data_IF_059785349494
#
_entry.id   IF_059785349494
#
_cell.length_a   1.000
_cell.length_b   1.000
_cell.length_c   1.000
_cell.angle_alpha   90.00
_cell.angle_beta   90.00
_cell.angle_gamma   90.00
#
_symmetry.space_group_name_H-M   'P 1'
#
loop_
_entity.id
_entity.type
_entity.pdbx_description
1 polymer ?
#
# COMPACT_ATOMS: atom_id res chain seq x y z
N UNK A 1 41.56 -60.80 28.14
CA UNK A 1 42.23 -60.18 26.74
C UNK A 1 43.33 -59.73 26.91
N UNK A 2 44.45 -59.96 25.95
CA UNK A 2 46.03 -58.78 26.08
C UNK A 2 45.92 -57.45 25.96
N UNK A 3 45.82 -56.57 26.62
CA UNK A 3 45.76 -55.08 26.51
C UNK A 3 46.02 -54.24 25.20
N UNK A 4 46.85 -55.19 24.46
CA UNK A 4 46.67 -55.12 22.92
C UNK A 4 45.74 -55.06 22.32
N UNK A 5 44.86 -56.24 22.70
CA UNK A 5 43.72 -56.53 21.94
C UNK A 5 42.58 -55.42 22.29
N UNK A 6 42.55 -54.91 23.49
CA UNK A 6 41.43 -54.34 24.04
C UNK A 6 41.94 -52.61 22.81
N UNK A 7 42.73 -52.48 23.66
CA UNK A 7 43.34 -51.14 22.24
C UNK A 7 42.51 -51.08 20.78
N UNK A 8 42.89 -52.32 20.42
CA UNK A 8 42.54 -52.15 18.67
C UNK A 8 41.24 -52.28 18.74
N UNK A 9 40.27 -53.17 19.69
CA UNK A 9 39.28 -53.11 19.87
C UNK A 9 37.86 -51.83 20.00
N UNK A 10 38.59 -51.34 21.09
CA UNK A 10 38.46 -49.74 21.18
C UNK A 10 38.36 -48.67 20.03
N UNK A 11 39.87 -48.70 18.77
CA UNK A 11 40.26 -48.11 18.05
C UNK A 11 39.30 -48.59 16.92
N UNK A 12 38.55 -49.53 16.76
CA UNK A 12 37.75 -50.33 15.83
C UNK A 12 36.52 -49.75 16.00
N UNK A 13 35.89 -49.76 16.86
CA UNK A 13 34.61 -49.54 17.72
C UNK A 13 34.60 -48.29 17.22
N UNK A 14 35.49 -47.27 17.57
CA UNK A 14 35.53 -45.69 17.58
C UNK A 14 35.61 -44.86 15.90
N UNK A 15 36.33 -45.84 15.82
CA UNK A 15 36.45 -45.43 14.00
C UNK A 15 35.31 -45.96 13.28
N UNK A 16 34.01 -47.06 13.74
CA UNK A 16 33.20 -47.37 13.44
C UNK A 16 31.84 -46.39 13.59
N UNK A 17 32.36 -45.82 15.27
CA UNK A 17 31.45 -44.45 15.43
C UNK A 17 31.54 -43.39 14.39
N UNK A 18 32.92 -43.17 14.71
CA UNK A 18 33.54 -42.00 13.57
C UNK A 18 32.43 -41.83 11.97
N UNK A 19 32.41 -43.14 11.20
CA UNK A 19 31.85 -43.52 10.25
C UNK A 19 30.68 -42.79 10.05
N UNK A 20 29.12 -43.71 11.44
CA UNK A 20 28.01 -44.27 11.32
C UNK A 20 27.66 -42.87 11.23
N UNK A 21 28.48 -41.53 12.34
CA UNK A 21 27.76 -40.51 12.70
C UNK A 21 28.10 -39.61 11.21
N UNK A 22 29.71 -39.22 10.67
CA UNK A 22 29.39 -38.69 9.78
C UNK A 22 28.30 -39.33 8.48
N UNK A 23 28.18 -40.62 8.39
CA UNK A 23 27.28 -41.11 8.07
C UNK A 23 25.83 -40.50 7.73
N UNK A 24 25.39 -39.87 9.16
CA UNK A 24 24.31 -39.78 9.34
C UNK A 24 24.18 -38.49 9.49
N UNK A 25 25.45 -37.67 9.63
CA UNK A 25 25.70 -36.10 9.40
C UNK A 25 25.23 -35.90 7.86
N UNK A 26 26.04 -36.72 6.90
CA UNK A 26 25.80 -36.53 5.79
C UNK A 26 24.99 -36.89 5.29
N UNK A 27 23.46 -38.06 5.57
CA UNK A 27 22.51 -37.86 5.40
C UNK A 27 21.31 -37.13 5.86
N UNK A 28 21.94 -36.53 6.63
CA UNK A 28 20.83 -35.56 7.21
C UNK A 28 20.95 -34.62 6.50
N UNK A 29 22.37 -33.97 5.95
CA UNK A 29 22.84 -32.76 4.90
C UNK A 29 22.30 -33.33 3.41
N UNK A 30 22.08 -34.22 3.14
CA UNK A 30 21.52 -34.73 1.86
C UNK A 30 19.91 -34.68 1.75
N UNK A 31 19.14 -35.00 2.89
CA UNK A 31 17.91 -34.71 3.21
C UNK A 31 17.22 -33.63 3.55
N UNK A 32 18.13 -32.57 3.60
CA UNK A 32 17.72 -30.94 4.11
C UNK A 32 18.02 -30.71 2.47
N UNK A 33 17.16 -31.20 1.25
CA UNK A 33 16.80 -30.80 0.78
C UNK A 33 15.44 -29.93 1.30
N UNK A 34 15.28 -28.52 0.90
CA UNK A 34 14.42 -27.71 1.46
C UNK A 34 12.70 -28.79 1.09
N UNK A 35 12.09 -28.94 1.93
CA UNK A 35 10.56 -29.32 2.14
C UNK A 35 10.13 -27.97 0.74
N UNK A 36 9.86 -28.84 -0.20
CA UNK A 36 9.04 -27.92 -0.95
C UNK A 36 7.52 -27.63 0.07
N UNK A 37 7.47 -26.59 -0.06
CA UNK A 37 6.06 -26.10 0.72
C UNK A 37 5.03 -26.26 -0.61
N UNK A 38 4.08 -27.22 0.00
CA UNK A 38 2.92 -27.92 -0.66
C UNK A 38 1.91 -26.81 -0.89
N UNK A 39 2.15 -26.03 -0.24
CA UNK A 39 0.80 -25.19 -0.24
C UNK A 39 1.25 -23.58 0.58
N UNK A 40 0.46 -22.61 -0.34
CA UNK A 40 0.43 -21.33 0.54
C UNK A 40 0.09 -21.47 2.12
N UNK A 41 -1.01 -22.53 2.49
CA UNK A 41 -0.76 -22.67 3.79
C UNK A 41 0.30 -23.44 5.16
N UNK A 42 0.95 -24.46 4.20
CA UNK A 42 2.58 -24.35 5.00
C UNK A 42 3.04 -23.01 5.35
N UNK A 43 3.36 -22.23 4.55
CA UNK A 43 3.70 -20.74 4.22
C UNK A 43 3.05 -19.94 5.51
N UNK A 44 1.97 -20.22 6.17
CA UNK A 44 1.10 -19.34 6.62
C UNK A 44 1.62 -20.07 7.83
N UNK A 45 2.12 -21.48 8.50
CA UNK A 45 1.96 -21.98 9.57
C UNK A 45 3.87 -21.73 9.93
N UNK A 46 4.50 -21.60 8.59
CA UNK A 46 6.11 -21.27 8.71
C UNK A 46 6.32 -19.37 8.95
N UNK A 47 5.45 -18.81 8.58
CA UNK A 47 5.66 -17.08 8.76
C UNK A 47 4.70 -16.91 10.43
N UNK A 48 4.12 -17.59 11.00
CA UNK A 48 3.41 -17.70 12.13
C UNK A 48 4.61 -17.90 13.34
N UNK A 49 5.11 -19.07 12.92
CA UNK A 49 6.26 -19.89 13.74
C UNK A 49 6.93 -18.10 13.88
N UNK A 50 7.67 -18.15 12.61
CA UNK A 50 8.53 -16.61 12.25
C UNK A 50 7.93 -15.79 13.45
N UNK A 51 6.87 -15.07 13.23
CA UNK A 51 6.44 -14.02 14.10
C UNK A 51 6.78 -14.12 15.61
N UNK A 52 6.53 -15.67 16.19
CA UNK A 52 6.73 -16.12 17.36
C UNK A 52 8.19 -15.95 17.87
N UNK A 53 9.25 -15.88 16.77
CA UNK A 53 10.41 -15.75 17.31
C UNK A 53 11.27 -14.37 16.62
N UNK A 54 10.33 -13.72 16.68
CA UNK A 54 11.08 -12.50 15.95
C UNK A 54 12.17 -11.70 17.19
N UNK A 55 12.95 -11.36 16.29
CA UNK A 55 14.18 -10.68 17.15
C UNK A 55 13.88 -9.15 17.80
N UNK A 56 13.99 -9.04 18.84
CA UNK A 56 13.64 -8.39 20.41
C UNK A 56 13.66 -6.63 19.25
N UNK A 57 14.49 -6.56 18.57
CA UNK A 57 14.82 -5.64 17.47
C UNK A 57 13.47 -5.17 16.35
N UNK A 58 12.77 -5.94 16.07
CA UNK A 58 11.39 -5.94 15.71
C UNK A 58 10.34 -5.02 16.18
N UNK A 59 10.22 -5.61 17.47
CA UNK A 59 9.44 -5.26 18.48
C UNK A 59 9.61 -3.68 19.24
N UNK A 60 10.68 -3.56 19.50
CA UNK A 60 11.64 -1.97 19.87
C UNK A 60 11.63 -1.16 18.88
N UNK A 61 10.87 0.47 20.00
CA UNK A 61 11.28 1.39 18.99
C UNK A 61 12.91 1.61 18.09
N UNK A 62 13.01 1.67 17.08
CA UNK A 62 14.82 2.03 16.02
C UNK A 62 14.85 3.14 16.86
N UNK A 63 16.21 3.26 17.17
CA UNK A 63 16.61 4.81 17.69
C UNK A 63 16.77 5.70 16.27
N UNK A 64 16.80 5.04 15.29
CA UNK A 64 16.91 6.28 14.23
C UNK A 64 15.82 6.77 13.60
N UNK A 65 14.39 6.24 14.19
CA UNK A 65 12.82 7.01 14.22
C UNK A 65 12.68 8.19 14.34
N UNK A 66 13.84 9.18 15.42
CA UNK A 66 13.49 9.88 15.96
C UNK A 66 13.98 11.11 14.53
N UNK A 67 15.05 10.82 14.03
CA UNK A 67 15.78 11.69 13.18
C UNK A 67 14.95 11.90 11.91
N UNK A 68 13.97 10.50 11.28
CA UNK A 68 12.89 10.65 10.10
C UNK A 68 11.69 11.11 10.80
N UNK A 69 11.66 11.14 11.74
CA UNK A 69 10.06 11.83 12.32
C UNK A 69 10.40 12.84 12.29
N UNK A 70 11.50 13.73 12.76
CA UNK A 70 11.50 15.22 12.57
C UNK A 70 11.78 15.77 11.42
N UNK A 71 12.50 15.29 10.55
CA UNK A 71 12.37 15.81 9.61
C UNK A 71 11.01 16.40 8.72
N UNK A 72 10.24 14.90 8.91
CA UNK A 72 8.98 14.65 8.36
C UNK A 72 8.25 15.54 8.61
N UNK A 73 8.12 15.40 9.92
CA UNK A 73 7.00 16.52 10.49
C UNK A 73 7.76 17.82 10.17
N UNK A 74 8.77 18.21 10.06
CA UNK A 74 8.81 19.63 9.41
C UNK A 74 8.58 20.13 8.29
N UNK A 75 8.28 18.98 7.27
CA UNK A 75 8.42 18.94 5.81
C UNK A 75 6.78 19.15 5.60
N UNK A 76 6.42 18.30 6.57
CA UNK A 76 4.60 18.69 6.39
C UNK A 76 3.69 19.06 6.88
N UNK A 77 4.90 19.98 7.68
CA UNK A 77 3.94 21.23 8.64
C UNK A 77 3.01 22.16 7.79
N UNK A 78 1.63 22.44 7.99
CA UNK A 78 1.03 23.44 7.42
C UNK A 78 1.64 24.48 6.88
N UNK A 79 1.81 25.41 6.32
CA UNK A 79 2.40 26.75 6.09
C UNK A 79 1.06 27.92 4.86
N UNK A 80 1.22 29.00 5.35
CA UNK A 80 0.76 29.77 4.61
C UNK A 80 1.42 30.13 3.22
N UNK A 81 0.72 30.03 2.11
CA UNK A 81 0.79 30.31 0.90
C UNK A 81 0.49 31.65 -0.10
N UNK A 82 1.01 32.15 -0.65
CA UNK A 82 0.99 33.45 -1.39
C UNK A 82 0.32 33.56 -2.47
N UNK A 83 0.94 32.42 -3.87
CA UNK A 83 0.29 32.33 -5.09
C UNK A 83 0.06 30.77 -5.54
N UNK A 84 -1.02 30.35 -5.85
CA UNK A 84 -1.44 29.24 -5.62
C UNK A 84 -0.57 28.54 -7.39
N UNK A 85 -0.69 29.11 -8.07
CA UNK A 85 -0.34 29.38 -9.48
C UNK A 85 1.27 28.39 -9.10
N UNK A 86 2.01 29.10 -8.70
CA UNK A 86 3.51 28.78 -8.50
C UNK A 86 3.79 27.53 -7.98
N UNK A 87 2.87 27.32 -6.44
CA UNK A 87 2.99 25.96 -6.40
C UNK A 87 2.32 24.62 -6.87
N UNK A 88 1.40 24.96 -7.65
CA UNK A 88 1.02 24.00 -8.74
C UNK A 88 2.16 23.70 -10.09
N UNK A 89 3.45 24.78 -10.38
CA UNK A 89 3.67 24.66 -10.91
C UNK A 89 5.23 24.03 -10.78
N UNK A 90 5.61 24.15 -9.37
CA UNK A 90 6.47 23.73 -8.58
C UNK A 90 6.45 22.08 -8.44
N UNK A 91 4.86 21.83 -8.07
CA UNK A 91 4.43 20.16 -7.87
C UNK A 91 4.45 19.96 -9.31
N UNK A 92 4.18 20.01 -10.25
CA UNK A 92 4.27 20.07 -11.76
C UNK A 92 5.76 19.45 -12.20
N UNK A 93 6.82 20.06 -11.60
CA UNK A 93 8.70 19.98 -11.74
C UNK A 93 8.67 18.71 -10.81
N UNK A 94 7.80 18.36 -10.31
CA UNK A 94 8.89 17.63 -9.20
C UNK A 94 8.94 15.71 -9.92
N UNK A 95 7.97 15.79 -10.71
CA UNK A 95 8.06 13.61 -10.90
C UNK A 95 9.32 13.58 -11.56
N UNK A 96 9.61 12.60 -11.04
CA UNK A 96 11.41 11.80 -11.72
C UNK A 96 11.11 10.50 -11.67
N UNK A 97 11.04 9.66 -12.67
CA UNK A 97 11.24 8.48 -13.06
C UNK A 97 9.95 7.81 -12.09
N UNK A 98 9.55 6.82 -10.95
CA UNK A 98 8.83 6.81 -10.09
C UNK A 98 8.63 7.58 -8.96
N UNK A 99 9.38 8.73 -8.61
CA UNK A 99 9.63 9.80 -7.86
C UNK A 99 8.44 10.87 -7.88
N UNK A 100 7.04 11.12 -7.34
CA UNK A 100 6.39 11.98 -7.62
C UNK A 100 6.13 13.45 -6.99
N UNK A 101 7.08 12.94 -5.95
CA UNK A 101 7.59 14.07 -4.72
C UNK A 101 8.64 14.13 -3.96
N UNK A 102 8.89 15.19 -4.28
CA UNK A 102 10.53 15.11 -3.33
C UNK A 102 10.82 14.53 -2.07
N UNK A 103 11.20 13.87 -1.41
CA UNK A 103 12.30 13.68 0.07
C UNK A 103 11.26 14.75 1.07
N UNK A 104 11.94 15.48 0.74
CA UNK A 104 11.70 16.82 1.78
C UNK A 104 11.64 18.00 0.82
N UNK A 105 11.25 19.15 0.71
CA UNK A 105 10.44 20.77 -0.18
C UNK A 105 10.16 21.38 1.01
N UNK A 106 10.50 22.30 1.27
CA UNK A 106 9.81 23.33 2.03
C UNK A 106 8.06 23.74 1.45
N UNK A 107 8.06 23.67 0.18
CA UNK A 107 6.70 24.19 -0.80
C UNK A 107 5.59 22.81 -0.08
N UNK A 108 6.06 21.68 0.30
CA UNK A 108 5.01 20.56 0.49
C UNK A 108 3.88 20.84 1.33
N UNK A 109 4.49 21.29 2.82
CA UNK A 109 3.19 21.99 3.35
C UNK A 109 2.44 23.03 2.92
N UNK A 110 3.09 23.74 2.29
CA UNK A 110 2.31 25.27 1.32
C UNK A 110 1.52 24.65 0.00
N UNK A 111 1.64 23.30 -0.31
CA UNK A 111 0.50 22.28 -1.43
C UNK A 111 -0.25 22.21 -0.69
N UNK A 112 -0.49 21.42 0.31
CA UNK A 112 -1.14 20.67 0.86
C UNK A 112 -2.34 21.79 1.48
N UNK A 113 -1.82 22.61 2.07
CA UNK A 113 -2.80 23.67 2.04
C UNK A 113 -3.74 24.53 0.77
N UNK A 114 -3.05 24.67 0.10
CA UNK A 114 -3.54 25.12 -1.12
C UNK A 114 -4.85 24.30 -1.92
N UNK A 115 -4.16 23.04 -1.87
CA UNK A 115 -5.15 21.91 -2.22
C UNK A 115 -6.56 22.04 -1.41
N UNK A 116 -6.39 21.98 -0.32
CA UNK A 116 -7.27 22.10 1.08
C UNK A 116 -8.47 23.36 0.21
N UNK A 117 -7.65 24.50 0.44
CA UNK A 117 -8.18 25.68 0.12
C UNK A 117 -8.68 26.59 -1.06
N UNK A 118 -7.99 26.16 -2.08
CA UNK A 118 -8.09 26.60 -3.16
C UNK A 118 -9.75 26.71 -4.38
N UNK A 119 -10.22 27.36 -4.29
CA UNK A 119 -11.91 27.30 -4.95
C UNK A 119 -12.08 26.23 -5.64
N UNK A 120 -13.12 25.87 -6.02
CA UNK A 120 -13.14 24.49 -7.21
C UNK A 120 -14.22 25.79 -8.04
N UNK A 121 -13.47 25.51 -9.38
CA UNK A 121 -13.80 26.63 -10.26
C UNK A 121 -15.21 25.86 -11.40
N UNK A 122 -14.58 24.57 -11.59
CA UNK A 122 -15.18 23.70 -12.90
C UNK A 122 -15.19 21.77 -11.87
N UNK A 123 -16.03 21.63 -12.73
CA UNK A 123 -16.66 19.79 -12.00
C UNK A 123 -17.03 18.80 -13.48
N UNK A 124 -15.99 18.05 -13.43
CA UNK A 124 -16.67 17.02 -14.87
C UNK A 124 -16.88 15.63 -14.30
N UNK A 125 -17.63 14.41 -14.80
CA UNK A 125 -17.71 13.32 -14.64
C UNK A 125 -16.86 12.66 -15.41
N UNK A 126 -15.87 11.58 -14.43
CA UNK A 126 -14.70 10.61 -15.33
C UNK A 126 -15.60 9.59 -15.63
N UNK A 127 -16.24 9.57 -16.74
CA UNK A 127 -17.09 7.99 -17.07
C UNK A 127 -15.58 6.85 -17.32
N UNK A 128 -14.83 7.25 -17.62
CA UNK A 128 -13.92 6.02 -17.34
C UNK A 128 -13.34 4.88 -16.31
N UNK A 129 -13.57 4.02 -15.76
CA UNK A 129 -13.29 3.45 -14.64
C UNK A 129 -14.73 2.93 -14.15
N UNK A 130 -14.65 2.06 -12.54
CA UNK A 130 -15.08 1.17 -12.05
C UNK A 130 -15.73 1.81 -11.10
N UNK A 131 -15.31 2.94 -10.68
CA UNK A 131 -15.73 3.54 -9.43
C UNK A 131 -15.96 5.16 -9.41
N UNK A 132 -16.92 5.59 -9.04
CA UNK A 132 -17.43 7.29 -8.95
C UNK A 132 -16.01 7.79 -8.96
N UNK A 133 -15.74 8.74 -9.70
CA UNK A 133 -14.55 9.76 -9.52
C UNK A 133 -14.72 11.24 -10.46
N UNK A 134 -14.93 12.32 -10.36
CA UNK A 134 -14.93 13.15 -11.17
C UNK A 134 -13.73 14.10 -11.34
N UNK A 135 -13.09 14.99 -12.02
CA UNK A 135 -12.11 15.64 -12.48
C UNK A 135 -13.12 17.13 -11.79
N UNK A 136 -12.13 17.69 -10.94
CA UNK A 136 -12.15 18.86 -10.96
C UNK A 136 -11.00 19.94 -11.36
N UNK A 137 -11.23 20.92 -11.28
CA UNK A 137 -10.45 22.25 -11.80
C UNK A 137 -10.79 23.26 -10.58
N UNK A 138 -9.13 23.34 -10.32
CA UNK A 138 -9.27 24.43 -8.97
C UNK A 138 -9.03 25.79 -9.90
N UNK A 139 -8.81 26.77 -8.94
CA UNK A 139 -8.71 28.22 -8.91
C UNK A 139 -7.09 27.94 -9.73
N UNK A 140 -6.62 28.74 -10.63
CA UNK A 140 -5.06 28.73 -11.27
C UNK A 140 -4.93 27.54 -12.63
N UNK A 141 -6.62 26.95 -12.58
CA UNK A 141 -6.75 25.98 -13.82
C UNK A 141 -6.25 24.37 -13.15
N UNK A 142 -5.79 24.16 -11.92
CA UNK A 142 -4.65 22.48 -11.65
C UNK A 142 -5.93 22.14 -11.59
N UNK A 143 -5.83 20.78 -12.52
CA UNK A 143 -6.60 19.67 -12.48
C UNK A 143 -6.58 18.88 -11.31
N UNK A 144 -7.56 18.49 -10.68
CA UNK A 144 -7.54 17.17 -9.87
C UNK A 144 -8.46 16.09 -9.95
N UNK A 145 -8.09 15.11 -9.14
CA UNK A 145 -9.15 13.97 -9.53
C UNK A 145 -9.74 14.21 -7.89
N UNK A 146 -11.38 14.10 -7.75
CA UNK A 146 -12.21 14.11 -7.03
C UNK A 146 -12.47 12.40 -6.77
N UNK A 147 -12.25 11.75 -5.31
CA UNK A 147 -13.03 10.39 -4.91
C UNK A 147 -14.28 10.46 -3.72
N UNK A 148 -15.56 10.89 -3.73
CA UNK A 148 -16.33 11.04 -2.61
C UNK A 148 -16.42 9.95 -1.40
N UNK A 149 -16.40 9.86 -0.19
CA UNK A 149 -16.85 9.39 1.04
C UNK A 149 -17.95 8.10 0.17
N UNK A 150 -17.59 6.72 0.56
CA UNK A 150 -19.07 5.59 0.17
C UNK A 150 -19.30 5.54 1.25
N UNK A 151 -18.61 5.38 2.59
CA UNK A 151 -18.09 3.94 3.51
C UNK A 151 -18.16 5.69 5.13
N UNK A 152 -19.09 5.00 6.05
CA UNK A 152 -18.15 5.85 7.70
C UNK A 152 -16.85 4.76 8.04
N UNK A 153 -16.32 5.35 8.38
CA UNK A 153 -14.40 5.04 9.11
C UNK A 153 -14.85 3.36 9.52
N UNK A 154 -15.63 3.08 10.15
CA UNK A 154 -15.79 2.30 10.93
C UNK A 154 -16.69 0.97 10.43
N UNK A 155 -16.97 1.26 9.10
CA UNK A 155 -17.23 -0.33 8.11
C UNK A 155 -16.26 -1.10 8.52
N UNK A 156 -16.83 -2.55 8.40
CA UNK A 156 -16.48 -3.66 7.99
C UNK A 156 -16.68 -4.14 6.61
N UNK A 157 -15.84 -4.59 5.60
CA UNK A 157 -15.97 -5.02 4.27
C UNK A 157 -15.86 -6.50 4.70
N UNK A 158 -16.93 -7.22 4.24
CA UNK A 158 -16.06 -8.97 4.39
C UNK A 158 -16.41 -9.58 2.77
N UNK A 159 -16.01 -10.54 3.11
CA UNK A 159 -16.04 -11.62 1.45
C UNK A 159 -15.00 -11.42 0.81
N UNK A 160 -14.04 -11.32 -0.37
CA UNK A 160 -13.52 -10.94 -0.75
C UNK A 160 -12.37 -9.82 -1.11
N UNK A 161 -11.01 -9.91 -1.13
CA UNK A 161 -9.93 -8.25 -0.10
C UNK A 161 -10.15 -7.55 -1.39
N UNK A 162 -10.91 -7.42 -2.42
CA UNK A 162 -10.99 -6.42 -2.96
C UNK A 162 -12.70 -5.60 -3.43
N UNK A 163 -13.24 -6.64 -2.65
CA UNK A 163 -14.78 -6.13 -2.65
C UNK A 163 -15.07 -4.80 -2.01
N UNK A 164 -15.80 -4.27 -1.68
CA UNK A 164 -16.79 -3.00 -2.07
C UNK A 164 -16.04 -1.78 -2.92
N UNK A 165 -16.75 -0.39 -2.23
CA UNK A 165 -16.21 0.36 -3.50
C UNK A 165 -14.99 1.22 -2.96
N UNK A 166 -14.42 2.51 -3.76
CA UNK A 166 -12.96 2.63 -3.11
C UNK A 166 -13.57 3.91 -1.91
N UNK A 167 -12.29 3.33 -0.91
CA UNK A 167 -12.99 4.29 0.29
C UNK A 167 -11.77 5.42 0.22
N UNK A 168 -12.22 7.00 0.48
CA UNK A 168 -11.79 7.85 0.17
C UNK A 168 -10.36 8.06 1.13
N UNK A 169 -10.50 7.91 2.14
CA UNK A 169 -9.64 8.07 3.49
C UNK A 169 -8.59 7.12 3.36
N UNK A 170 -8.10 5.56 2.40
CA UNK A 170 -7.19 4.77 2.08
C UNK A 170 -6.40 5.56 1.22
N UNK A 171 -6.93 6.42 0.21
CA UNK A 171 -5.62 7.35 -1.04
C UNK A 171 -5.07 8.63 0.22
N UNK A 172 -5.62 9.26 1.13
CA UNK A 172 -4.80 10.08 1.44
C UNK A 172 -3.81 8.91 2.84
N UNK A 173 -4.23 8.31 3.51
CA UNK A 173 -3.43 7.46 4.15
C UNK A 173 -1.99 6.30 3.64
N UNK A 174 -2.74 6.22 2.02
CA UNK A 174 -1.64 5.55 1.63
C UNK A 174 -0.44 6.73 0.85
N UNK A 175 -1.16 8.11 0.27
CA UNK A 175 0.02 9.27 0.45
C UNK A 175 0.77 9.33 1.54
N UNK A 176 0.89 9.49 3.20
CA UNK A 176 1.03 9.46 3.66
C UNK A 176 1.79 8.54 4.66
N UNK A 177 1.49 7.48 3.92
CA UNK A 177 2.79 5.68 4.58
C UNK A 177 3.67 6.28 3.19
N UNK A 178 3.21 6.29 1.92
CA UNK A 178 4.37 6.85 0.95
C UNK A 178 5.72 7.55 1.38
N UNK A 179 5.03 8.34 1.83
CA UNK A 179 5.96 9.12 2.61
C UNK A 179 6.74 8.98 3.90
N UNK A 180 6.32 8.06 4.26
CA UNK A 180 6.98 7.69 5.88
C UNK A 180 7.60 6.41 5.50
N UNK A 181 7.42 5.55 4.49
CA UNK A 181 8.30 4.42 4.03
C UNK A 181 9.17 5.34 2.28
N UNK A 182 9.23 6.24 2.33
CA UNK A 182 9.82 6.54 1.19
C UNK A 182 9.73 6.08 0.13
N UNK A 183 8.44 5.38 -0.19
CA UNK A 183 7.56 5.20 -1.96
C UNK A 183 6.93 6.40 -1.69
N UNK A 184 7.43 7.38 -2.32
CA UNK A 184 7.35 8.97 -2.98
C UNK A 184 6.45 8.21 -4.24
N UNK A 185 6.13 7.29 -4.56
CA UNK A 185 5.59 6.77 -5.53
C UNK A 185 4.11 6.92 -5.69
N UNK A 186 3.27 6.93 -4.81
CA UNK A 186 1.95 7.66 -4.80
C UNK A 186 1.71 8.70 -5.22
N UNK A 187 0.69 9.38 -5.24
CA UNK A 187 0.15 10.52 -5.54
C UNK A 187 -0.04 11.30 -4.57
N UNK A 188 -0.12 12.45 -4.58
CA UNK A 188 -0.29 13.54 -3.28
C UNK A 188 -1.59 13.62 -3.21
N UNK A 189 -2.33 13.74 -1.94
CA UNK A 189 -3.56 13.90 -1.48
C UNK A 189 -3.74 14.45 -0.59
N UNK A 190 -4.84 14.90 -0.21
CA UNK A 190 -5.36 15.67 0.74
C UNK A 190 -7.01 15.46 0.49
N UNK A 191 -7.55 14.92 1.86
CA UNK A 191 -9.04 15.46 2.66
C UNK A 191 -9.42 16.59 2.26
N UNK A 192 -10.94 16.87 2.07
CA UNK A 192 -11.44 18.02 1.73
C UNK A 192 -12.77 17.96 1.81
N UNK A 193 -13.72 18.63 2.49
CA UNK A 193 -15.42 18.69 2.74
C UNK A 193 -15.67 19.64 1.67
N UNK A 194 -16.30 19.01 0.77
CA UNK A 194 -17.00 19.50 -0.31
C UNK A 194 -18.30 19.58 -0.11
N UNK A 195 -19.28 21.08 -0.73
CA UNK A 195 -20.68 21.59 -0.79
C UNK A 195 -21.05 20.36 -2.40
N UNK A 196 -22.11 19.54 -2.30
CA UNK A 196 -22.55 18.78 -3.11
C UNK A 196 -23.15 19.96 -4.21
N UNK A 197 -24.27 21.01 -3.68
CA UNK A 197 -24.84 22.15 -4.56
C UNK A 197 -23.19 23.25 -5.01
N UNK A 198 -23.12 23.64 -3.80
CA UNK A 198 -21.97 24.93 -4.55
C UNK A 198 -20.75 24.43 -5.00
N UNK A 199 -20.11 23.55 -4.83
CA UNK A 199 -18.81 23.17 -5.42
C UNK A 199 -19.19 22.09 -6.32
N UNK A 200 -20.32 21.13 -6.71
CA UNK A 200 -20.36 20.45 -7.31
C UNK A 200 -21.47 20.58 -8.81
N UNK A 201 -22.51 20.84 -8.14
CA UNK A 201 -23.37 20.62 -9.30
C UNK A 201 -23.28 22.20 -10.00
N UNK A 202 -23.34 23.30 -8.95
CA UNK A 202 -23.27 24.60 -9.79
C UNK A 202 -21.91 24.86 -10.39
N UNK A 203 -21.18 24.41 -10.40
CA UNK A 203 -19.82 23.97 -10.86
C UNK A 203 -19.64 23.15 -12.07
N UNK A 204 -20.78 22.15 -11.88
CA UNK A 204 -20.43 21.06 -13.31
C UNK A 204 -21.38 21.36 -14.05
N UNK A 205 -20.92 20.57 -15.50
CA UNK A 205 -21.61 20.70 -16.71
C UNK A 205 -22.90 20.18 -16.87
N UNK A 206 -23.31 20.56 -18.01
CA UNK A 206 -24.78 19.31 -17.79
C UNK A 206 -24.55 18.06 -17.68
N UNK A 207 -23.43 17.30 -18.38
CA UNK A 207 -23.57 15.72 -17.98
C UNK A 207 -23.63 15.23 -16.70
N UNK A 208 -22.71 16.03 -15.83
CA UNK A 208 -23.00 15.73 -14.56
C UNK A 208 -23.88 16.50 -13.51
N UNK A 209 -24.97 17.82 -14.06
CA UNK A 209 -25.81 17.86 -13.35
C UNK A 209 -26.82 17.29 -13.24
N UNK A 210 -26.77 16.08 -14.86
CA UNK A 210 -28.28 15.35 -14.75
C UNK A 210 -27.73 14.08 -14.11
N UNK A 211 -26.56 13.37 -13.61
CA UNK A 211 -25.88 12.61 -12.85
C UNK A 211 -26.03 13.01 -11.34
N UNK A 212 -27.12 13.83 -10.63
CA UNK A 212 -27.46 14.22 -9.51
C UNK A 212 -28.90 14.32 -9.10
N UNK A 213 -29.25 14.10 -7.89
CA UNK A 213 -30.46 13.81 -7.57
C UNK A 213 -31.03 14.74 -6.63
N UNK A 214 -31.95 15.47 -6.35
CA UNK A 214 -32.21 16.83 -6.15
C UNK A 214 -33.45 16.79 -5.61
N UNK A 215 -33.80 15.94 -3.81
CA UNK A 215 -34.84 15.98 -3.28
C UNK A 215 -35.27 16.71 -1.99
N UNK A 216 -36.62 17.21 -2.86
CA UNK A 216 -37.36 18.50 -1.26
C UNK A 216 -36.99 17.95 -0.22
N UNK A 217 -36.69 18.36 1.12
CA UNK A 217 -36.83 17.89 2.44
C UNK A 217 -37.95 18.97 3.45
N UNK A 218 -38.29 17.87 4.21
CA UNK A 218 -39.31 18.47 4.67
C UNK A 218 -39.42 19.90 5.43
N UNK A 219 -38.18 20.57 5.50
CA UNK A 219 -37.83 21.85 6.10
C UNK A 219 -37.78 22.72 4.99
N UNK A 220 -37.99 22.30 4.36
CA UNK A 220 -37.80 23.43 2.93
C UNK A 220 -36.41 23.78 1.59
N UNK A 221 -35.73 22.88 2.69
CA UNK A 221 -34.50 22.68 1.95
C UNK A 221 -34.35 21.51 0.80
N UNK A 222 -33.10 21.69 0.12
CA UNK A 222 -33.28 20.47 -0.76
C UNK A 222 -32.05 19.76 -0.55
N UNK A 223 -32.21 18.44 -0.62
CA UNK A 223 -30.88 17.78 -0.37
C UNK A 223 -30.21 16.90 -2.06
N UNK A 224 -28.82 17.22 -2.08
CA UNK A 224 -28.47 16.90 -3.00
C UNK A 224 -27.64 15.51 -2.96
N UNK A 225 -28.00 14.40 -3.91
CA UNK A 225 -27.32 13.51 -3.86
C UNK A 225 -26.56 13.13 -5.22
N UNK A 226 -25.19 12.46 -5.55
CA UNK A 226 -24.23 12.26 -6.72
C UNK A 226 -24.31 10.85 -7.03
N UNK A 227 -24.18 10.08 -8.14
CA UNK A 227 -24.37 8.88 -8.58
C UNK A 227 -23.36 9.17 -10.01
N UNK A 228 -22.78 9.76 -10.24
CA UNK A 228 -22.15 10.63 -11.50
C UNK A 228 -22.31 9.07 -12.82
N UNK A 229 -21.36 8.73 -13.19
CA UNK A 229 -21.23 8.36 -14.37
C UNK A 229 -19.66 7.02 -14.62
N UNK A 230 -19.75 6.07 -14.40
CA UNK A 230 -18.88 5.29 -14.58
C UNK A 230 -19.39 3.39 -14.23
N UNK A 231 -18.62 2.58 -14.59
CA UNK A 231 -19.04 1.22 -15.04
C UNK A 231 -19.85 0.59 -13.52
N UNK A 232 -19.95 0.95 -12.96
CA UNK A 232 -20.95 0.39 -11.90
C UNK A 232 -21.56 1.74 -10.75
N UNK A 233 -21.88 2.93 -11.90
CA UNK A 233 -22.61 4.16 -11.08
C UNK A 233 -24.07 3.83 -11.52
N UNK A 234 -24.84 4.13 -10.64
CA UNK A 234 -26.37 3.81 -11.29
C UNK A 234 -26.79 4.69 -10.00
N UNK A 235 -28.17 5.23 -10.67
CA UNK A 235 -29.17 5.78 -9.46
C UNK A 235 -29.57 5.12 -7.95
N UNK A 236 -29.60 4.09 -8.12
CA UNK A 236 -29.58 3.26 -6.94
C UNK A 236 -28.13 3.23 -5.97
N UNK A 237 -27.29 3.68 -6.32
CA UNK A 237 -26.19 3.91 -5.85
C UNK A 237 -25.75 5.12 -5.94
N UNK A 238 -25.60 6.07 -5.20
CA UNK A 238 -25.40 7.59 -4.69
C UNK A 238 -25.39 7.66 -3.23
N UNK A 239 -24.27 8.96 -3.41
CA UNK A 239 -23.63 9.57 -2.29
C UNK A 239 -24.14 10.76 -1.67
N UNK A 240 -24.91 10.80 -0.55
CA UNK A 240 -25.76 11.98 -0.75
C UNK A 240 -25.14 13.26 0.96
N UNK A 241 -25.20 14.40 0.13
CA UNK A 241 -25.12 15.44 1.70
C UNK A 241 -25.57 15.29 2.91
N UNK A 242 -24.75 15.85 3.97
CA UNK A 242 -25.58 16.14 5.19
C UNK A 242 -26.47 17.20 4.56
N UNK A 243 -27.01 17.85 5.98
CA UNK A 243 -28.34 18.69 6.17
C UNK A 243 -27.77 20.11 5.37
N UNK A 244 -26.45 20.08 5.23
CA UNK A 244 -26.05 21.74 4.66
C UNK A 244 -25.28 20.91 3.33
N UNK A 245 -25.65 19.98 2.98
CA UNK A 245 -25.18 19.37 1.68
C UNK A 245 -23.47 19.13 1.32
N UNK A 246 -22.77 19.03 2.42
CA UNK A 246 -21.62 18.38 2.63
C UNK A 246 -21.48 16.98 2.48
N UNK A 247 -20.40 16.68 1.71
CA UNK A 247 -19.62 15.03 1.43
C UNK A 247 -18.51 14.91 2.08
N UNK A 248 -17.94 14.33 2.76
CA UNK A 248 -16.33 14.22 2.39
C UNK A 248 -15.81 13.20 1.75
N UNK A 249 -14.58 13.75 0.73
CA UNK A 249 -14.05 13.30 0.08
C UNK A 249 -12.37 13.67 -0.17
N UNK A 250 -11.74 13.24 -1.34
CA UNK A 250 -9.99 13.40 -1.23
C UNK A 250 -9.65 14.11 -2.66
N UNK A 251 -9.02 14.74 -3.01
CA UNK A 251 -8.18 15.45 -3.98
C UNK A 251 -6.99 14.76 -4.18
N UNK A 252 -6.91 14.17 -5.00
CA UNK A 252 -5.98 13.49 -5.88
C UNK A 252 -4.89 14.43 -6.97
N UNK A 253 -3.72 14.65 -6.45
CA UNK A 253 -3.35 15.61 -7.67
C UNK A 253 -2.95 14.60 -8.45
N UNK A 254 -3.27 15.22 -9.81
CA UNK A 254 -3.02 14.12 -10.61
C UNK A 254 -1.53 14.55 -11.36
N UNK A 255 -0.89 13.02 -11.02
CA UNK A 255 0.55 12.66 -12.05
C UNK A 255 0.66 13.44 -13.35
N UNK A 256 1.36 14.26 -13.58
CA UNK A 256 2.35 14.95 -14.72
C UNK A 256 2.78 14.18 -15.35
N UNK A 257 2.69 13.56 -16.81
CA UNK A 257 3.57 13.11 -17.99
C UNK A 257 1.85 12.05 -18.60
N UNK A 258 3.14 10.84 -18.98
CA UNK A 258 1.91 10.11 -19.48
C UNK A 258 2.45 8.54 -18.81
N UNK A 259 0.93 8.13 -18.45
CA UNK A 259 1.22 6.74 -17.71
C UNK A 259 1.00 5.40 -18.58
N UNK A 260 1.73 4.45 -18.48
CA UNK A 260 1.49 3.05 -19.34
C UNK A 260 1.19 2.53 -18.62
N UNK A 261 0.07 1.67 -18.76
CA UNK A 261 -0.73 0.63 -18.01
C UNK A 261 -0.12 -0.90 -18.31
N UNK A 262 0.63 -1.69 -16.92
CA UNK A 262 0.63 -2.87 -17.46
C UNK A 262 0.01 -4.23 -16.31
N UNK A 263 -0.19 -5.35 -17.16
CA UNK A 263 -0.80 -6.33 -16.28
C UNK A 263 -0.36 -6.61 -15.22
N UNK A 264 -0.53 -6.73 -13.65
CA UNK A 264 0.14 -7.55 -12.94
C UNK A 264 0.59 -9.09 -12.98
N UNK A 265 1.57 -9.62 -12.87
CA UNK A 265 2.16 -10.99 -12.93
C UNK A 265 1.27 -11.97 -11.62
N UNK A 266 0.91 -11.32 -10.27
CA UNK A 266 0.31 -11.50 -9.48
C UNK A 266 -1.50 -11.35 -9.06
N UNK A 267 -1.92 -10.78 -10.83
CA UNK A 267 -2.92 -10.54 -11.00
C UNK A 267 -4.31 -11.53 -10.52
N UNK A 268 -5.19 -11.53 -9.33
CA UNK A 268 -6.40 -12.62 -9.38
C UNK A 268 -6.96 -12.71 -10.27
N UNK A 269 -7.99 -13.97 -10.14
CA UNK A 269 -9.04 -14.21 -11.36
C UNK A 269 -9.92 -13.53 -11.29
N UNK A 270 -10.52 -13.06 -10.12
CA UNK A 270 -12.02 -12.51 -9.77
C UNK A 270 -13.02 -13.26 -9.65
N UNK A 271 -12.82 -14.38 -9.55
CA UNK A 271 -13.99 -15.65 -9.67
C UNK A 271 -13.62 -16.83 -8.64
N UNK A 272 -14.77 -16.62 -8.21
CA UNK A 272 -14.93 -17.75 -6.64
C UNK A 272 -14.20 -19.21 -6.84
N UNK A 273 -14.29 -19.58 -7.98
CA UNK A 273 -14.49 -21.13 -8.60
C UNK A 273 -12.73 -21.32 -9.47
N UNK A 274 -12.03 -20.33 -9.26
CA UNK A 274 -10.90 -20.03 -10.44
C UNK A 274 -9.51 -19.38 -9.25
N UNK A 275 -8.72 -20.49 -9.45
CA UNK A 275 -7.18 -19.61 -8.57
C UNK A 275 -6.60 -19.07 -10.19
N UNK A 276 -5.51 -18.28 -9.81
CA UNK A 276 -4.51 -17.89 -10.48
C UNK A 276 -3.31 -19.15 -10.14
N UNK A 277 -2.59 -18.95 -11.41
CA UNK A 277 -1.10 -19.84 -11.26
C UNK A 277 -0.13 -19.42 -10.61
N UNK A 278 0.07 -18.48 -10.15
CA UNK A 278 0.82 -17.96 -8.72
C UNK A 278 0.01 -18.30 -7.06
N UNK A 279 -1.07 -18.80 -6.87
CA UNK A 279 -1.93 -19.25 -5.87
C UNK A 279 -1.12 -20.62 -5.50
N UNK A 280 -0.99 -21.09 -6.50
CA UNK A 280 -0.56 -22.69 -6.60
C UNK A 280 0.28 -22.99 -7.08
N UNK A 281 1.51 -22.25 -7.76
CA UNK A 281 2.64 -22.32 -7.53
C UNK A 281 3.96 -21.50 -6.73
N UNK A 282 4.33 -22.06 -5.68
CA UNK A 282 5.24 -21.01 -4.94
C UNK A 282 7.09 -21.17 -5.90
N UNK A 283 6.48 -21.12 -6.79
CA UNK A 283 8.12 -21.05 -7.60
C UNK A 283 7.69 -20.29 -8.74
N UNK A 284 6.48 -19.56 -8.49
CA UNK A 284 5.96 -19.10 -9.70
C UNK A 284 6.85 -17.61 -10.10
N UNK A 285 7.79 -17.03 -9.47
CA UNK A 285 8.23 -15.79 -9.30
C UNK A 285 9.86 -16.31 -10.37
N UNK A 286 10.04 -17.59 -9.97
CA UNK A 286 11.29 -18.34 -10.99
C UNK A 286 11.22 -17.85 -12.55
N UNK A 287 9.94 -17.91 -13.15
CA UNK A 287 9.82 -17.79 -14.31
C UNK A 287 9.90 -16.45 -15.03
N UNK A 288 9.70 -15.45 -14.11
CA UNK A 288 9.51 -14.21 -14.55
C UNK A 288 10.72 -13.77 -14.10
N UNK A 289 11.86 -13.85 -13.21
CA UNK A 289 13.26 -13.38 -13.54
C UNK A 289 13.68 -13.85 -14.26
N UNK A 290 13.18 -14.25 -15.93
CA UNK A 290 13.55 -14.40 -17.14
C UNK A 290 13.08 -13.33 -18.10
N UNK A 291 11.99 -13.06 -17.47
CA UNK A 291 11.00 -12.16 -18.43
C UNK A 291 10.65 -11.04 -18.03
N UNK A 292 11.60 -10.41 -17.50
CA UNK A 292 11.10 -9.37 -16.95
C UNK A 292 12.67 -8.73 -15.71
N UNK A 293 12.71 -7.33 -16.16
CA UNK A 293 13.70 -6.39 -15.37
C UNK A 293 14.19 -6.80 -13.86
N UNK A 294 15.50 -6.84 -13.51
CA UNK A 294 14.86 -6.90 -11.91
C UNK A 294 14.36 -5.93 -11.13
N UNK A 295 15.28 -4.39 -12.04
CA UNK A 295 14.16 -3.48 -11.12
C UNK A 295 12.53 -3.22 -11.55
N UNK A 296 12.12 -3.62 -11.99
CA UNK A 296 10.90 -3.52 -12.07
C UNK A 296 10.63 -4.83 -11.09
N UNK A 297 11.36 -5.62 -10.93
CA UNK A 297 10.60 -7.03 -10.51
C UNK A 297 10.79 -6.55 -8.81
N UNK A 298 11.47 -5.61 -8.33
CA UNK A 298 11.45 -4.61 -7.05
C UNK A 298 10.58 -4.20 -7.36
N UNK A 299 10.18 -3.27 -7.56
CA UNK A 299 9.35 -2.27 -7.42
C UNK A 299 7.90 -3.42 -7.12
N UNK A 300 7.68 -3.59 -8.03
CA UNK A 300 6.18 -4.65 -7.63
C UNK A 300 6.78 -5.55 -6.71
N UNK A 301 7.50 -5.45 -5.35
CA UNK A 301 7.93 -6.36 -4.08
C UNK A 301 7.52 -4.99 -3.20
N UNK A 302 8.13 -4.14 -3.59
CA UNK A 302 7.77 -2.64 -2.98
C UNK A 302 6.29 -2.49 -2.73
N UNK A 303 5.71 -2.43 -4.07
CA UNK A 303 4.19 -2.52 -4.14
C UNK A 303 3.18 -3.28 -3.33
N UNK A 304 3.47 -4.57 -3.63
CA UNK A 304 3.33 -6.08 -2.50
C UNK A 304 3.74 -5.49 -0.90
N UNK A 305 4.37 -5.14 -0.50
CA UNK A 305 4.63 -4.55 1.12
C UNK A 305 3.92 -3.54 1.55
N UNK A 306 3.45 -2.81 0.51
CA UNK A 306 3.06 -1.07 0.51
C UNK A 306 1.30 -2.20 0.68
N UNK A 307 0.97 -2.92 -0.57
CA UNK A 307 -0.12 -3.12 -0.55
C UNK A 307 -0.63 -3.57 0.72
N UNK A 308 0.16 -4.56 1.01
CA UNK A 308 -0.09 -5.24 2.20
C UNK A 308 -0.18 -4.73 3.30
N UNK A 309 0.54 -3.93 3.94
CA UNK A 309 0.54 -2.75 5.38
C UNK A 309 -1.18 -2.73 4.86
N UNK A 310 -1.79 -2.23 3.95
CA UNK A 310 -2.83 -1.30 3.48
C UNK A 310 -4.16 -2.22 3.54
N UNK A 311 -3.76 -3.23 3.10
CA UNK A 311 -4.73 -4.47 2.92
C UNK A 311 -5.23 -4.11 1.65
N UNK A 312 -4.71 -3.73 0.45
CA UNK A 312 -5.11 -3.70 -1.28
C UNK A 312 -4.98 -4.65 -1.95
N UNK A 313 -5.87 -5.24 -1.68
CA UNK A 313 -5.81 -6.69 -2.80
C UNK A 313 -6.37 -6.36 -3.94
N UNK A 314 -6.54 -5.31 -4.61
CA UNK A 314 -7.11 -4.99 -6.26
C UNK A 314 -6.18 -4.41 -7.10
N UNK A 315 -4.72 -4.97 -7.15
CA UNK A 315 -3.85 -4.39 -7.85
C UNK A 315 -3.41 -5.09 -8.66
N UNK A 316 -4.38 -5.23 -10.03
CA UNK A 316 -4.76 -6.02 -11.03
C UNK A 316 -3.86 -5.60 -12.12
N UNK A 317 -3.81 -4.18 -12.01
CA UNK A 317 -2.60 -3.67 -13.48
C UNK A 317 -1.72 -2.70 -12.48
N UNK A 318 -1.08 -2.38 -12.63
CA UNK A 318 -0.20 -1.11 -12.35
C UNK A 318 0.59 -0.44 -13.49
N UNK A 319 0.82 0.60 -13.01
CA UNK A 319 0.82 2.26 -14.24
C UNK A 319 2.83 2.35 -13.85
N UNK A 320 3.15 2.97 -15.06
CA UNK A 320 4.82 2.95 -15.03
C UNK A 320 4.63 4.76 -15.97
N UNK A 321 5.95 5.32 -15.28
CA UNK A 321 6.29 6.54 -15.49
C UNK A 321 7.78 6.68 -15.58
N UNK A 322 7.83 6.69 -16.65
CA UNK A 322 9.79 6.73 -17.19
C UNK A 322 10.12 4.74 -17.09
N UNK A 323 9.58 3.58 -17.13
CA UNK A 323 9.35 2.47 -16.88
C UNK A 323 9.81 1.87 -15.53
N UNK A 324 9.22 3.11 -14.65
CA UNK A 324 9.19 2.70 -12.91
C UNK A 324 7.72 2.32 -12.22
N UNK A 325 8.06 1.85 -11.29
CA UNK A 325 5.87 1.75 -11.09
C UNK A 325 5.81 3.14 -10.23
N UNK A 326 4.57 3.66 -10.28
CA UNK A 326 3.77 4.34 -9.87
C UNK A 326 2.48 3.65 -9.07
N UNK A 327 2.25 4.39 -7.72
CA UNK A 327 1.47 3.57 -6.70
C UNK A 327 0.12 4.51 -7.11
N UNK A 328 -0.59 4.41 -7.63
CA UNK A 328 -1.76 5.09 -7.94
C UNK A 328 -2.97 3.72 -7.52
N UNK A 329 -4.10 4.52 -7.54
CA UNK A 329 -5.85 3.97 -6.82
C UNK A 329 -5.87 3.05 -5.83
N UNK A 330 -5.61 3.57 -4.64
CA UNK A 330 -5.31 3.31 -3.62
C UNK A 330 -6.69 2.75 -2.40
N UNK A 331 -7.80 3.39 -3.36
CA UNK A 331 -9.21 3.27 -2.49
C UNK A 331 -9.75 2.00 -2.05
N UNK A 332 -9.05 0.70 -2.57
CA UNK A 332 -9.48 -0.43 -2.27
C UNK A 332 -9.03 -1.11 -0.63
N UNK A 333 -7.78 -0.45 -0.60
CA UNK A 333 -7.63 -0.61 1.03
C UNK A 333 -7.99 -0.18 2.32
N UNK A 334 -8.11 -1.32 3.63
CA UNK A 334 -8.35 -0.81 4.85
C UNK A 334 -10.03 -1.59 4.57
N UNK A 335 -10.03 -2.72 4.08
CA UNK A 335 -11.25 -3.41 4.14
C UNK A 335 -11.58 -3.74 5.58
N UNK A 336 -10.65 -4.45 6.31
CA UNK A 336 -11.22 -5.31 7.22
C UNK A 336 -9.56 -5.37 8.05
N UNK A 337 -10.24 -4.72 8.78
CA UNK A 337 -8.83 -4.49 10.30
C UNK A 337 -8.51 -5.68 10.96
N UNK A 338 -9.18 -6.73 10.78
CA UNK A 338 -9.48 -8.08 11.57
C UNK A 338 -8.32 -9.42 10.90
N UNK A 339 -8.43 -9.04 9.54
CA UNK A 339 -7.93 -9.96 8.63
C UNK A 339 -6.47 -9.71 7.90
N UNK A 340 -5.68 -10.50 7.52
CA UNK A 340 -4.54 -10.11 7.27
C UNK A 340 -4.52 -10.85 5.84
N UNK A 341 -4.49 -10.57 4.51
CA UNK A 341 -4.39 -11.63 3.79
C UNK A 341 -3.16 -11.80 3.31
N UNK A 342 -2.32 -12.91 3.56
CA UNK A 342 -0.87 -13.20 3.47
C UNK A 342 -0.47 -12.96 1.73
N UNK A 343 -1.86 -13.71 0.84
CA UNK A 343 -1.26 -13.50 -0.33
C UNK A 343 -1.25 -12.76 -1.32
N UNK A 344 -1.12 -11.28 -0.85
CA UNK A 344 -0.92 -9.61 -1.21
C UNK A 344 0.84 -9.77 -1.29
N UNK A 345 1.56 -10.59 -0.22
CA UNK A 345 2.93 -10.72 -0.03
C UNK A 345 3.65 -11.72 -1.06
N UNK A 346 2.44 -12.39 -1.78
CA UNK A 346 3.50 -13.45 -2.74
C UNK A 346 4.36 -13.26 -3.81
N UNK A 347 4.56 -11.82 -4.28
CA UNK A 347 6.07 -11.34 -4.85
C UNK A 347 7.08 -11.29 -4.05
N UNK A 348 7.03 -11.10 -2.50
CA UNK A 348 7.96 -10.76 -1.51
C UNK A 348 8.74 -12.46 -1.47
N UNK A 349 7.40 -12.88 -0.99
CA UNK A 349 7.91 -14.33 -0.07
C UNK A 349 8.13 -15.37 -1.84
N UNK A 350 7.83 -15.31 -2.81
CA UNK A 350 7.97 -16.27 -3.90
C UNK A 350 9.32 -16.13 -4.64
N UNK A 351 9.93 -14.34 -4.82
CA UNK A 351 10.79 -13.97 -5.49
C UNK A 351 11.90 -14.10 -4.56
N UNK A 352 11.60 -13.91 -3.20
CA UNK A 352 12.55 -13.79 -2.15
C UNK A 352 14.09 -12.49 -2.37
N UNK A 353 13.79 -11.63 -3.00
CA UNK A 353 14.09 -10.57 -3.36
C UNK A 353 13.83 -8.94 -2.68
N UNK A 354 14.80 -8.11 -2.92
CA UNK A 354 14.13 -6.91 -1.84
C UNK A 354 15.05 -5.86 -1.97
N UNK A 355 14.64 -4.94 -1.71
CA UNK A 355 15.75 -3.52 -2.22
C UNK A 355 16.26 -3.52 -0.80
N UNK A 356 17.51 -3.37 -0.38
CA UNK A 356 18.45 -2.63 1.34
C UNK A 356 17.94 -2.27 1.57
N UNK A 357 17.41 -0.65 0.49
CA UNK A 357 17.16 0.39 1.13
C UNK A 357 15.60 0.56 1.71
N UNK A 358 14.78 -0.40 0.73
CA UNK A 358 13.41 -0.49 1.62
C UNK A 358 13.45 -1.50 2.98
N UNK A 359 13.93 -2.37 3.00
CA UNK A 359 14.47 -3.15 4.37
C UNK A 359 15.34 -2.30 5.62
N UNK A 360 16.16 -1.52 4.60
CA UNK A 360 16.32 -0.49 5.88
C UNK A 360 15.66 0.39 6.55
N UNK A 361 14.82 0.51 5.64
CA UNK A 361 13.44 1.56 5.59
C UNK A 361 12.64 1.37 6.82
N UNK A 362 12.15 0.05 6.35
CA UNK A 362 11.58 -0.91 6.98
C UNK A 362 11.22 -0.85 8.54
N UNK A 363 12.67 -1.69 8.99
CA UNK A 363 13.30 -1.41 10.01
C UNK A 363 13.26 -0.16 11.00
N UNK A 364 13.32 1.11 10.25
CA UNK A 364 13.07 2.18 10.86
C UNK A 364 11.86 2.49 12.09
N UNK A 365 10.58 2.06 11.50
CA UNK A 365 9.16 2.11 11.94
C UNK A 365 8.83 0.96 13.06
N UNK A 366 10.36 -0.04 13.41
CA UNK A 366 9.69 -0.67 14.60
C UNK A 366 9.23 -0.78 15.76
N UNK A 367 8.59 -1.67 16.69
CA UNK A 367 8.05 -1.05 17.56
C UNK A 367 6.79 -0.38 17.78
N UNK A 368 5.99 -0.40 16.77
CA UNK A 368 4.51 0.52 17.44
C UNK A 368 4.81 1.71 16.09
N UNK A 369 5.57 2.47 15.36
CA UNK A 369 5.77 4.12 15.35
C UNK A 369 5.14 4.05 14.04
N UNK A 370 5.02 3.39 13.17
CA UNK A 370 4.24 3.65 11.61
C UNK A 370 3.32 4.48 11.59
N UNK A 371 1.90 4.11 12.38
CA UNK A 371 1.14 4.36 12.50
C UNK A 371 1.05 5.40 13.48
N UNK A 372 1.99 5.83 14.08
CA UNK A 372 1.70 6.96 15.03
C UNK A 372 2.57 8.35 14.54
N UNK A 373 3.40 7.90 13.71
CA UNK A 373 3.75 8.99 12.58
C UNK A 373 2.76 9.55 11.37
N UNK A 374 2.03 8.63 10.98
CA UNK A 374 0.64 8.84 9.71
C UNK A 374 0.38 9.92 10.97
N UNK A 375 -0.12 9.51 11.94
CA UNK A 375 -1.31 9.73 12.54
C UNK A 375 -1.32 11.62 12.99
N UNK A 376 0.37 12.00 12.97
CA UNK A 376 0.63 12.96 13.30
C UNK A 376 0.77 13.69 12.35
N UNK A 377 1.32 13.40 11.21
CA UNK A 377 1.12 13.72 9.76
C UNK A 377 0.02 14.34 9.25
N UNK A 378 -0.95 13.57 9.71
CA UNK A 378 -2.32 13.70 8.91
C UNK A 378 -3.19 14.63 9.60
N UNK A 379 -2.74 14.49 11.02
CA UNK A 379 -3.15 15.74 12.28
C UNK A 379 -4.27 16.66 11.86
N UNK A 380 -3.54 17.50 10.59
CA UNK A 380 -4.32 18.74 9.90
C UNK A 380 -4.75 18.38 8.66
N UNK A 381 -5.30 17.00 8.26
CA UNK A 381 -5.71 16.70 7.04
C UNK A 381 -7.32 17.24 7.37
N UNK A 382 -8.19 17.54 6.86
CA UNK A 382 -9.59 17.60 6.95
C UNK A 382 -10.26 16.82 7.43
N UNK A 383 -9.75 15.56 7.57
CA UNK A 383 -10.47 13.95 7.19
C UNK A 383 -10.03 13.18 8.43
N UNK A 384 -9.08 14.01 9.24
CA UNK A 384 -8.47 13.18 10.98
C UNK A 384 -9.74 13.01 11.49
N UNK A 385 -9.71 11.83 12.32
CA UNK A 385 -8.57 10.77 11.71
C UNK A 385 -8.60 10.12 10.96
N UNK A 386 -7.83 9.70 9.93
CA UNK A 386 -7.80 8.92 8.83
C UNK A 386 -8.60 7.45 8.84
N UNK A 387 -8.05 6.97 9.67
CA UNK A 387 -8.21 5.30 9.87
C UNK A 387 -8.82 5.11 11.60
N UNK A 388 -9.55 4.07 11.55
CA UNK A 388 -9.34 3.41 13.43
C UNK A 388 -8.51 3.37 13.77
N UNK A 389 -8.69 3.03 15.46
CA UNK A 389 -7.64 2.73 15.97
C UNK A 389 -7.52 0.87 16.04
N UNK A 390 -8.46 0.05 15.32
CA UNK A 390 -8.32 -1.41 14.88
C UNK A 390 -7.73 -1.47 13.53
N UNK A 391 -7.77 -0.58 12.63
CA UNK A 391 -7.00 -0.58 11.60
C UNK A 391 -5.68 -0.05 11.75
N UNK A 392 -5.40 0.41 12.67
CA UNK A 392 -3.81 1.38 13.27
C UNK A 392 -3.38 0.04 13.63
N UNK A 393 -3.78 -0.86 14.84
CA UNK A 393 -3.33 -2.23 15.16
C UNK A 393 -3.03 -3.17 14.21
N UNK A 394 -4.09 -2.78 13.19
CA UNK A 394 -3.71 -3.94 11.52
C UNK A 394 -2.36 -4.05 11.33
N UNK A 395 -2.15 -2.30 10.91
CA UNK A 395 -1.01 -2.33 10.24
C UNK A 395 0.33 -2.40 10.39
N UNK A 396 0.33 -2.16 12.13
CA UNK A 396 1.62 -2.41 13.12
C UNK A 396 1.94 -3.96 13.01
N UNK A 397 0.19 -4.78 13.32
CA UNK A 397 0.63 -6.04 12.93
C UNK A 397 1.37 -6.84 12.09
N UNK A 398 0.76 -6.38 10.73
CA UNK A 398 1.20 -6.14 9.00
C UNK A 398 2.08 -5.96 9.26
N UNK A 399 3.31 -5.07 9.59
CA UNK A 399 4.50 -5.03 9.84
C UNK A 399 5.53 -5.94 9.96
N UNK A 400 5.12 -6.48 11.23
CA UNK A 400 5.79 -7.85 11.99
C UNK A 400 5.49 -8.99 10.79
N UNK A 401 4.59 -9.14 10.39
CA UNK A 401 4.08 -10.34 9.40
C UNK A 401 4.83 -10.05 7.96
N UNK A 402 5.43 -8.69 7.53
CA UNK A 402 6.31 -8.41 7.01
C UNK A 402 8.13 -8.62 7.33
N UNK A 403 8.15 -8.71 8.66
CA UNK A 403 9.35 -8.60 8.79
C UNK A 403 10.06 -10.28 8.89
N UNK A 404 8.49 -11.35 9.34
CA UNK A 404 8.64 -12.40 9.54
C UNK A 404 8.90 -13.27 8.14
N UNK A 405 8.52 -12.51 7.34
CA UNK A 405 8.30 -12.83 5.31
C UNK A 405 9.80 -12.61 5.03
N UNK A 406 10.16 -11.51 5.42
CA UNK A 406 12.42 -11.18 5.41
C UNK A 406 12.39 -11.77 5.88
N UNK A 407 12.80 -12.61 6.80
CA UNK A 407 13.82 -13.49 7.70
C UNK A 407 13.21 -14.78 6.98
N UNK A 408 12.33 -15.25 6.81
CA UNK A 408 12.12 -16.40 6.11
C UNK A 408 12.97 -16.32 4.77
N UNK A 409 12.64 -15.36 4.04
CA UNK A 409 13.97 -15.41 2.52
C UNK A 409 14.65 -15.61 2.76
N UNK A 410 15.66 -14.46 4.30
CA UNK A 410 17.08 -14.52 4.62
C UNK A 410 17.56 -15.57 5.26
N UNK A 411 16.76 -16.50 5.63
CA UNK A 411 17.24 -18.24 5.86
C UNK A 411 17.63 -19.00 4.60
N UNK A 412 16.66 -18.27 3.56
CA UNK A 412 16.71 -19.28 2.12
C UNK A 412 17.95 -18.93 1.63
N UNK A 413 17.69 -17.43 1.09
CA UNK A 413 19.02 -16.96 -0.49
C UNK A 413 20.21 -16.57 0.95
N UNK A 414 19.89 -15.99 1.89
CA UNK A 414 21.31 -15.24 2.99
C UNK A 414 21.17 -13.71 2.28
N UNK A 415 21.64 -13.07 2.66
CA UNK A 415 21.74 -11.54 1.92
C UNK A 415 21.91 -11.55 0.60
N UNK A 416 21.66 -12.57 -0.39
CA UNK A 416 22.28 -12.33 -1.36
C UNK A 416 20.52 -11.74 -2.31
N UNK A 417 19.30 -12.10 -1.11
CA UNK A 417 18.18 -11.73 -1.43
C UNK A 417 18.17 -9.66 -1.20
N UNK A 418 18.67 -9.32 -0.53
CA UNK A 418 19.01 -8.11 -0.16
C UNK A 418 19.43 -7.13 -1.69
N UNK A 419 19.30 -6.33 -2.38
CA UNK A 419 19.97 -5.61 -3.79
C UNK A 419 20.03 -3.95 -3.05
N UNK A 420 20.89 -3.57 -4.24
CA UNK A 420 21.29 -2.57 -3.70
C UNK A 420 21.31 -1.60 -5.06
N UNK A 421 19.97 -2.18 -5.91
CA UNK A 421 19.93 -1.23 -6.86
C UNK A 421 18.77 -0.11 -6.44
#
# INVERSE_FOLDING_TARGET
MNKRTVIIIVALVSLVCIAVGANFYFMYYLNAEEIPLSSTRALENVIRSKIRHLKPSYLNRNPRFFMYRNKLLKNYKPAAYENASVLWDIANWWPHENEIYPQYDSSMGQLLQTLRLEPITKVYNLARGTQLKLLMRLANQQKIIFKPQWYPRDIVIDGPVYGGKDRHVAEVYAFYLGAVLDFRSTPIVVGRIVNLKRDIYERGDNELQNTMTITPEENGTEQYCLFGKCHYCNEEETVCGDEKNNIEGVLIYIIPGQLSKKRSPWQRTYKDDKRAPWEDDMNYCKALKGKMETIRLLDLIDVAIFDYLIQNGDRHHYETREERVVLIDNGKAFGNPNKDHLDILAPLYQCCLLRATTWERLQVFSGGVLTELIDRLSKHDALYPLITDKHKRGVERRLLVVYAVVEYCLDREGEKMLKNL
#
